data_IF_143638642806
#
_entry.id   IF_143638642806
#
_cell.length_a   1.000
_cell.length_b   1.000
_cell.length_c   1.000
_cell.angle_alpha   90.00
_cell.angle_beta   90.00
_cell.angle_gamma   90.00
#
_symmetry.space_group_name_H-M   'P 1'
#
loop_
_entity.id
_entity.type
_entity.pdbx_description
1 polymer ?
#
# COMPACT_ATOMS: atom_id res chain seq x y z
N UNK A 1 -1.78 -7.08 13.96
CA UNK A 1 -1.52 -5.86 13.02
C UNK A 1 -3.11 -5.82 12.36
N UNK A 2 -3.68 -7.35 11.56
CA UNK A 2 -4.93 -6.49 11.16
C UNK A 2 -6.06 -5.44 11.74
N UNK A 3 -6.44 -5.51 12.94
CA UNK A 3 -7.85 -5.06 13.67
C UNK A 3 -7.34 -3.12 13.39
N UNK A 4 -5.96 -3.00 13.96
CA UNK A 4 -5.59 -1.69 13.97
C UNK A 4 -5.16 -1.38 12.34
N UNK A 5 -4.76 -1.95 11.40
CA UNK A 5 -4.94 -1.36 10.24
C UNK A 5 -6.60 -1.24 9.97
N UNK A 6 -7.43 -1.95 10.00
CA UNK A 6 -8.77 -1.73 10.02
C UNK A 6 -9.51 -0.87 10.29
N UNK A 7 -8.73 -0.54 12.10
CA UNK A 7 -9.41 0.77 12.62
C UNK A 7 -8.78 2.19 11.62
N UNK A 8 -7.76 2.28 11.02
CA UNK A 8 -7.10 3.71 10.36
C UNK A 8 -7.24 3.44 9.30
N UNK A 9 -7.75 2.16 8.50
CA UNK A 9 -8.63 2.35 7.43
C UNK A 9 -10.13 2.90 7.43
N UNK A 10 -10.50 2.44 8.22
CA UNK A 10 -11.94 2.91 8.46
C UNK A 10 -12.46 2.23 6.78
N UNK A 11 -13.46 2.79 6.88
CA UNK A 11 -14.76 2.31 5.36
C UNK A 11 -13.89 2.51 4.61
N UNK A 12 -13.78 0.92 3.78
CA UNK A 12 -13.13 0.95 2.71
C UNK A 12 -13.56 1.76 1.40
N UNK A 13 -15.44 1.82 1.17
CA UNK A 13 -16.01 2.19 0.45
C UNK A 13 -16.26 3.95 -0.47
N UNK A 14 -15.36 5.03 0.91
CA UNK A 14 -15.13 5.80 1.10
C UNK A 14 -14.08 6.44 -0.12
N UNK A 15 -13.26 5.51 -0.37
CA UNK A 15 -12.18 5.92 -1.69
C UNK A 15 -13.06 5.42 -2.84
N UNK A 16 -12.41 6.47 -3.59
CA UNK A 16 -13.51 5.96 -5.04
C UNK A 16 -12.28 5.08 -6.43
N UNK A 17 -11.38 5.26 -5.78
CA UNK A 17 -10.10 4.23 -7.06
C UNK A 17 -8.85 3.92 -6.08
N UNK A 18 -8.42 3.03 -6.26
CA UNK A 18 -7.17 2.12 -5.39
C UNK A 18 -5.90 3.54 -5.16
N UNK A 19 -6.35 4.59 -5.93
CA UNK A 19 -5.23 5.36 -5.62
C UNK A 19 -5.39 6.31 -4.52
N UNK A 20 -6.96 6.68 -4.11
CA UNK A 20 -7.36 7.06 -3.39
C UNK A 20 -6.58 6.61 -1.96
N UNK A 21 -6.91 5.50 -1.52
CA UNK A 21 -6.27 4.49 -0.27
C UNK A 21 -4.60 4.81 -0.19
N UNK A 22 -3.82 4.72 -1.33
CA UNK A 22 -2.28 4.95 -0.99
C UNK A 22 -2.01 5.87 -0.60
N UNK A 23 -2.94 7.17 -1.32
CA UNK A 23 -2.55 8.95 -1.13
C UNK A 23 -2.98 8.79 0.29
N UNK A 24 -3.83 8.46 0.68
CA UNK A 24 -4.80 8.65 2.10
C UNK A 24 -3.64 7.89 2.40
N UNK A 25 -2.85 7.05 2.52
CA UNK A 25 -1.82 6.67 3.85
C UNK A 25 -0.49 6.82 3.34
N UNK A 26 -0.21 8.01 2.49
CA UNK A 26 1.03 8.67 1.66
C UNK A 26 2.05 7.58 1.54
N UNK A 27 1.73 6.34 0.95
CA UNK A 27 2.50 5.62 0.08
C UNK A 27 2.49 5.74 -1.24
N UNK A 28 1.79 6.61 -1.96
CA UNK A 28 2.11 6.84 -3.55
C UNK A 28 2.97 7.45 -4.08
N UNK A 29 4.22 7.36 -4.95
CA UNK A 29 4.66 7.99 -5.31
C UNK A 29 3.68 9.32 -5.54
N UNK A 30 4.55 10.85 -4.86
CA UNK A 30 4.05 11.88 -4.82
C UNK A 30 3.47 12.63 -6.34
N UNK A 31 2.45 13.41 -6.46
CA UNK A 31 1.81 13.37 -7.83
C UNK A 31 2.78 14.75 -8.43
N UNK A 32 3.95 14.90 -8.21
CA UNK A 32 5.09 15.95 -8.75
C UNK A 32 5.04 15.80 -10.56
N UNK A 33 4.31 15.44 -11.32
CA UNK A 33 4.67 15.65 -12.55
C UNK A 33 3.57 16.79 -13.07
N UNK A 34 3.62 17.44 -12.87
CA UNK A 34 3.79 18.96 -13.28
C UNK A 34 4.63 19.22 -14.66
N UNK A 35 4.78 18.93 -16.03
CA UNK A 35 5.78 19.18 -17.18
C UNK A 35 6.55 20.21 -16.97
N UNK A 36 7.99 19.55 -17.13
CA UNK A 36 8.97 19.66 -17.40
C UNK A 36 10.37 19.35 -16.65
N UNK A 37 10.18 18.50 -15.48
CA UNK A 37 11.20 17.72 -15.09
C UNK A 37 10.34 15.76 -14.88
N UNK A 38 11.39 15.28 -15.25
CA UNK A 38 11.31 13.92 -15.00
C UNK A 38 12.15 13.76 -13.16
N UNK A 39 11.99 13.90 -12.54
CA UNK A 39 12.36 13.43 -11.18
C UNK A 39 13.12 12.19 -11.21
N UNK A 40 13.94 11.56 -10.97
CA UNK A 40 14.20 10.16 -11.31
C UNK A 40 13.96 9.62 -9.86
N UNK A 41 13.76 10.13 -8.42
CA UNK A 41 12.76 9.92 -7.68
C UNK A 41 11.90 11.01 -7.24
N UNK A 42 10.63 10.50 -6.74
CA UNK A 42 9.91 11.87 -6.53
C UNK A 42 9.28 11.02 -4.67
N UNK A 43 9.85 12.33 -3.97
CA UNK A 43 9.40 11.40 -2.15
C UNK A 43 7.62 11.20 -2.54
N UNK A 44 7.49 10.59 -1.27
CA UNK A 44 6.16 10.29 -1.00
C UNK A 44 5.39 10.86 -0.28
N UNK A 45 4.00 11.46 -0.36
CA UNK A 45 3.57 12.07 -0.03
C UNK A 45 3.33 11.74 1.90
N UNK A 46 3.71 12.66 2.46
CA UNK A 46 3.08 12.54 4.37
C UNK A 46 2.07 12.68 4.64
N UNK A 47 1.12 12.17 3.58
CA UNK A 47 -0.07 12.74 4.30
C UNK A 47 -0.70 11.02 4.62
N UNK A 48 -1.67 11.48 5.79
CA UNK A 48 -2.45 10.29 6.16
C UNK A 48 -1.48 10.04 7.66
N UNK A 49 -2.88 8.97 8.47
CA UNK A 49 -2.54 8.86 9.67
C UNK A 49 -1.01 8.51 10.52
N UNK A 50 0.21 9.21 11.28
CA UNK A 50 0.97 8.40 11.31
C UNK A 50 0.91 7.03 11.70
N UNK A 51 0.03 6.43 12.90
CA UNK A 51 -0.58 4.95 13.12
C UNK A 51 -0.58 3.88 11.70
N UNK A 52 -1.80 4.69 10.92
CA UNK A 52 -1.41 3.77 9.53
C UNK A 52 -0.11 3.49 9.29
N UNK A 53 0.60 4.67 8.73
CA UNK A 53 2.18 4.36 8.29
C UNK A 53 2.93 3.46 9.14
N UNK A 54 2.91 3.48 10.46
CA UNK A 54 3.69 2.74 11.11
C UNK A 54 3.03 1.24 10.76
N UNK A 55 1.85 1.16 10.69
CA UNK A 55 1.08 -0.04 10.78
C UNK A 55 1.47 -1.00 9.08
N UNK A 56 1.66 -0.24 8.53
CA UNK A 56 1.94 -0.96 7.15
C UNK A 56 3.45 -1.22 7.64
N UNK A 57 4.15 -0.31 7.47
CA UNK A 57 5.70 -0.70 7.89
C UNK A 57 5.56 -1.84 9.02
N UNK A 58 5.02 -1.96 9.70
CA UNK A 58 5.40 -3.30 10.14
C UNK A 58 4.78 -4.73 9.77
N UNK A 59 3.33 -4.49 8.98
CA UNK A 59 3.29 -5.65 8.10
C UNK A 59 4.26 -6.04 6.73
N UNK A 60 4.93 -4.90 5.87
CA UNK A 60 6.06 -5.11 5.02
C UNK A 60 7.22 -5.99 5.91
N UNK A 61 7.04 -5.64 6.94
CA UNK A 61 8.57 -5.77 7.92
C UNK A 61 8.10 -7.53 8.30
N UNK A 62 7.03 -7.40 8.66
CA UNK A 62 6.43 -8.98 8.86
C UNK A 62 6.26 -10.41 7.73
N UNK A 63 6.10 -9.34 6.55
CA UNK A 63 7.03 -10.17 5.06
C UNK A 63 7.80 -10.65 4.76
N UNK A 64 9.01 -9.23 4.89
CA UNK A 64 10.54 -9.68 4.75
C UNK A 64 10.60 -11.15 5.41
N UNK A 65 9.92 -10.92 7.08
CA UNK A 65 10.50 -12.02 8.16
C UNK A 65 10.52 -12.96 7.78
N UNK A 66 8.97 -13.74 7.63
CA UNK A 66 8.32 -14.78 6.84
C UNK A 66 8.25 -15.36 5.88
N UNK A 67 8.95 -14.14 4.75
CA UNK A 67 9.32 -14.43 3.61
C UNK A 67 8.52 -15.67 3.06
N UNK A 68 7.44 -15.30 2.65
CA UNK A 68 5.88 -16.22 2.20
C UNK A 68 6.00 -15.90 0.37
N UNK A 69 6.51 -17.01 -0.01
CA UNK A 69 7.17 -17.33 -1.33
C UNK A 69 5.56 -16.78 -2.42
N UNK A 70 4.60 -17.21 -1.97
CA UNK A 70 3.33 -17.36 -2.64
C UNK A 70 2.36 -15.69 -2.58
N UNK A 71 2.89 -15.04 -1.64
CA UNK A 71 2.62 -13.77 -1.40
C UNK A 71 2.38 -13.09 -2.34
N UNK A 72 1.71 -12.15 -3.10
CA UNK A 72 2.28 -11.32 -4.64
C UNK A 72 2.53 -10.09 -4.27
N UNK A 73 2.75 -9.21 -2.32
CA UNK A 73 3.04 -8.70 -1.70
C UNK A 73 4.51 -9.03 -1.62
N UNK A 74 5.11 -10.25 -1.21
CA UNK A 74 6.25 -10.20 -0.91
C UNK A 74 7.14 -10.87 -2.02
N UNK A 75 6.83 -11.09 -3.23
CA UNK A 75 7.36 -11.41 -4.19
C UNK A 75 7.60 -10.04 -5.15
N UNK A 76 6.73 -8.89 -5.10
CA UNK A 76 6.86 -7.57 -5.26
C UNK A 76 8.45 -7.27 -4.21
N UNK A 77 7.96 -7.18 -3.02
CA UNK A 77 9.33 -6.71 -2.44
C UNK A 77 10.48 -7.52 -2.79
N UNK A 78 10.54 -8.40 -2.89
CA UNK A 78 11.85 -9.23 -3.08
C UNK A 78 12.23 -9.00 -4.48
N UNK A 79 11.52 -8.62 -5.54
CA UNK A 79 12.12 -8.46 -6.90
C UNK A 79 12.29 -6.65 -6.48
N UNK A 80 12.28 -6.10 -5.91
CA UNK A 80 12.80 -4.63 -6.11
C UNK A 80 13.94 -4.53 -5.01
N UNK A 81 13.97 -5.54 -3.80
CA UNK A 81 15.32 -5.79 -3.20
C UNK A 81 16.36 -6.48 -4.33
N UNK A 82 15.85 -7.20 -5.19
CA UNK A 82 16.88 -7.56 -6.04
C UNK A 82 17.43 -6.51 -7.13
N UNK A 83 16.90 -5.75 -7.38
CA UNK A 83 16.82 -4.96 -8.08
C UNK A 83 17.63 -3.71 -7.47
N UNK A 84 18.36 -3.97 -6.02
CA UNK A 84 19.15 -3.34 -5.53
C UNK A 84 18.35 -1.58 -4.98
N UNK A 85 17.34 -1.69 -4.70
CA UNK A 85 16.11 -0.73 -4.38
C UNK A 85 16.65 -0.16 -2.95
N UNK A 86 16.98 1.06 -2.23
CA UNK A 86 17.33 0.98 -0.55
C UNK A 86 16.06 0.52 0.17
N UNK A 87 16.25 0.16 1.60
CA UNK A 87 15.55 -0.23 2.27
C UNK A 87 14.17 0.36 2.61
N UNK A 88 13.89 1.47 2.71
CA UNK A 88 12.52 2.21 2.62
C UNK A 88 11.68 2.55 1.44
N UNK A 89 12.77 2.41 0.66
CA UNK A 89 11.91 2.39 -0.99
C UNK A 89 11.00 1.19 -1.02
N UNK A 90 11.96 0.07 -0.76
CA UNK A 90 10.84 -1.32 -1.69
C UNK A 90 9.85 -1.50 -0.12
N UNK A 91 9.89 -1.33 1.09
CA UNK A 91 8.96 -0.90 1.96
C UNK A 91 7.82 0.02 1.22
N UNK A 92 8.15 1.10 1.16
CA UNK A 92 6.78 2.07 0.98
C UNK A 92 6.30 1.12 -0.66
N UNK A 93 7.52 0.69 -1.70
CA UNK A 93 6.30 0.33 -2.64
C UNK A 93 5.43 -1.17 -2.49
N UNK A 94 6.23 -1.96 -1.67
CA UNK A 94 5.29 -2.90 -0.48
C UNK A 94 4.30 -2.42 -0.68
N UNK A 95 3.85 -1.41 0.77
CA UNK A 95 3.13 -0.82 1.42
C UNK A 95 1.69 -0.46 0.28
N UNK A 96 2.52 0.23 -1.12
CA UNK A 96 1.19 0.59 -1.79
C UNK A 96 0.93 -0.51 -2.31
N UNK A 97 1.94 -1.64 -2.92
CA UNK A 97 1.21 -2.93 -3.52
C UNK A 97 0.27 -3.67 -2.87
N UNK A 98 0.37 -3.78 -1.75
CA UNK A 98 -0.39 -4.26 -0.52
C UNK A 98 -1.58 -3.50 -0.49
N UNK A 99 -1.83 -2.35 -0.38
CA UNK A 99 -2.98 -1.26 -0.23
C UNK A 99 -3.98 -1.55 -1.57
N UNK A 100 -3.24 -1.39 -2.50
CA UNK A 100 -4.11 -1.66 -4.01
C UNK A 100 -4.49 -3.03 -3.66
N UNK A 101 -3.80 -4.12 -3.48
CA UNK A 101 -4.60 -5.35 -3.27
C UNK A 101 -5.40 -5.64 -1.88
N UNK A 102 -5.21 -5.23 -1.28
CA UNK A 102 -6.55 -5.07 -0.22
C UNK A 102 -7.76 -4.07 -0.33
N UNK A 103 -7.55 -2.90 -1.15
CA UNK A 103 -9.07 -2.34 -1.62
C UNK A 103 -9.89 -2.97 -2.46
N UNK A 104 -8.67 -4.08 -3.71
CA UNK A 104 -9.74 -4.55 -4.64
C UNK A 104 -10.33 -6.10 -4.08
N UNK A 105 -9.84 -6.67 -2.99
CA UNK A 105 -10.11 -8.05 -1.93
C UNK A 105 -11.30 -7.22 -1.68
N UNK A 106 -11.17 -5.97 -0.83
CA UNK A 106 -12.61 -5.75 0.15
C UNK A 106 -13.61 -5.50 -1.02
N UNK A 107 -13.33 -4.17 -1.69
CA UNK A 107 -14.40 -4.30 -2.60
C UNK A 107 -15.35 -5.37 -2.95
N UNK A 108 -14.59 -6.18 -3.82
CA UNK A 108 -14.85 -7.51 -4.35
C UNK A 108 -15.92 -8.11 -3.29
N UNK A 109 -15.40 -8.19 -2.11
CA UNK A 109 -16.02 -8.70 -1.18
C UNK A 109 -17.44 -8.18 -0.75
N UNK A 110 -17.40 -6.51 -0.48
CA UNK A 110 -18.63 -6.11 -0.28
C UNK A 110 -19.73 -6.05 -1.25
N UNK A 111 -19.18 -6.08 -2.83
CA UNK A 111 -20.55 -6.30 -3.67
C UNK A 111 -20.98 -7.68 -3.52
N UNK A 112 -20.20 -8.67 -3.17
CA UNK A 112 -20.48 -9.95 -3.51
C UNK A 112 -21.83 -10.35 -2.22
N UNK A 113 -21.71 -9.60 -1.34
CA UNK A 113 -22.39 -9.51 -0.20
C UNK A 113 -23.67 -8.82 -0.55
N UNK A 114 -23.82 -7.25 -1.40
CA UNK A 114 -25.02 -6.66 -2.04
C UNK A 114 -25.58 -7.86 -3.29
N UNK A 115 -25.53 -8.60 -3.88
CA UNK A 115 -25.67 -9.41 -4.54
C UNK A 115 -25.80 -10.88 -3.89
N UNK A 116 -26.00 -11.26 -3.18
CA UNK A 116 -26.11 -12.08 -2.34
C UNK A 116 -28.32 -12.34 -1.29
N UNK A 117 -28.29 -10.69 -1.20
CA UNK A 117 -29.52 -10.55 -1.40
C UNK A 117 -30.29 -9.99 -2.47
#
# INVERSE_FOLDING_TARGET
LGPQLMAEIGDVTRFVHRGSITAFAGVDPGANQSSEREAKSVRTSKSGPPELRRTLFLVMDGLLKSMPQDDPVYQFIDKKRAEGKPYLVYMTAGANKFLRIYYGRVKEYLASLETAD
#
